data_IF_724346858596
#
_entry.id   IF_724346858596
#
_cell.length_a   1.000
_cell.length_b   1.000
_cell.length_c   1.000
_cell.angle_alpha   90.00
_cell.angle_beta   90.00
_cell.angle_gamma   90.00
#
_symmetry.space_group_name_H-M   'P 1'
#
loop_
_entity.id
_entity.type
_entity.pdbx_description
1 polymer ?
#
# COMPACT_ATOMS: atom_id res chain seq x y z
N UNK A 1 -13.05 10.59 0.06
CA UNK A 1 -11.46 11.05 -0.65
C UNK A 1 -11.33 11.99 -0.44
N UNK A 2 -11.23 13.04 -1.41
CA UNK A 2 -11.21 14.70 -1.84
C UNK A 2 -11.09 15.35 -0.13
N UNK A 3 -12.19 15.28 0.65
CA UNK A 3 -12.64 15.56 1.99
C UNK A 3 -11.91 15.31 2.75
N UNK A 4 -11.55 13.89 2.76
CA UNK A 4 -10.64 12.95 3.95
C UNK A 4 -9.91 12.98 3.83
N UNK A 5 -9.15 12.97 2.86
CA UNK A 5 -7.45 12.38 2.77
C UNK A 5 -6.48 13.78 3.09
N UNK A 6 -6.03 13.40 3.94
CA UNK A 6 -4.55 14.46 4.57
C UNK A 6 -3.95 13.96 3.30
N UNK A 7 -3.41 15.56 2.94
CA UNK A 7 -2.33 15.07 2.20
C UNK A 7 -2.32 16.45 1.37
N UNK A 8 -0.76 16.70 2.04
CA UNK A 8 -0.08 18.29 1.35
C UNK A 8 0.74 18.37 -0.02
N UNK A 9 -0.44 19.22 -0.95
CA UNK A 9 -0.12 19.38 -2.22
C UNK A 9 -1.00 18.95 -3.28
N UNK A 10 -0.96 18.74 -4.37
CA UNK A 10 -1.78 17.75 -5.55
C UNK A 10 -1.39 16.60 -6.04
N UNK A 11 -2.72 16.28 -6.35
CA UNK A 11 -2.94 14.38 -6.41
C UNK A 11 -3.78 14.58 -7.46
N UNK A 12 -3.54 13.17 -8.30
CA UNK A 12 -4.50 12.59 -8.75
C UNK A 12 -5.57 11.48 -8.81
N UNK A 13 -6.58 11.66 -8.91
CA UNK A 13 -7.74 10.09 -8.23
C UNK A 13 -7.82 9.45 -9.14
N UNK A 14 -7.72 8.08 -9.85
CA UNK A 14 -7.79 6.98 -11.08
C UNK A 14 -8.86 6.80 -10.10
N UNK A 15 -10.29 6.31 -11.26
CA UNK A 15 -11.04 5.24 -11.19
C UNK A 15 -11.21 4.43 -12.39
N UNK A 16 -11.01 3.28 -12.19
CA UNK A 16 -11.34 2.59 -13.43
C UNK A 16 -12.02 1.41 -12.81
N UNK A 17 -12.74 1.52 -13.68
CA UNK A 17 -14.04 -0.22 -13.72
C UNK A 17 -13.73 -1.35 -14.50
N UNK A 18 -13.49 -2.75 -14.63
CA UNK A 18 -13.25 -3.36 -15.49
C UNK A 18 -13.33 -5.03 -14.81
N UNK A 19 -13.18 -5.77 -15.81
CA UNK A 19 -13.52 -7.45 -15.76
C UNK A 19 -12.04 -8.36 -16.20
N UNK A 20 -12.11 -9.02 -14.88
CA UNK A 20 -10.89 -10.58 -15.37
C UNK A 20 -11.41 -11.56 -15.09
N UNK A 21 -11.22 -12.35 -15.83
CA UNK A 21 -11.15 -14.20 -16.20
C UNK A 21 -10.09 -14.22 -15.50
N UNK A 22 -10.90 -15.40 -14.38
CA UNK A 22 -10.01 -16.12 -13.58
C UNK A 22 -10.15 -17.66 -13.77
N UNK A 23 -8.69 -17.73 -14.27
CA UNK A 23 -8.25 -19.18 -14.57
C UNK A 23 -8.38 -19.85 -13.99
N UNK A 24 -9.08 -21.53 -14.59
CA UNK A 24 -9.20 -22.50 -13.18
C UNK A 24 -7.99 -22.94 -13.03
N UNK A 25 -7.43 -23.14 -12.04
CA UNK A 25 -5.94 -24.21 -11.91
C UNK A 25 -6.25 -25.91 -10.95
N UNK A 26 -5.91 -26.87 -11.35
CA UNK A 26 -6.15 -28.26 -10.47
C UNK A 26 -4.98 -28.02 -9.18
N UNK A 27 -5.12 -28.86 -8.41
CA UNK A 27 -4.65 -28.96 -7.01
C UNK A 27 -2.91 -29.70 -7.63
N UNK A 28 -2.85 -30.03 -8.74
CA UNK A 28 -1.32 -30.10 -9.48
C UNK A 28 -0.92 -28.22 -9.76
N UNK A 29 -1.79 -27.53 -9.54
CA UNK A 29 -1.51 -26.55 -9.86
C UNK A 29 -1.16 -26.29 -12.06
N UNK A 30 -1.64 -26.97 -12.73
CA UNK A 30 -1.70 -27.34 -14.19
C UNK A 30 -2.74 -26.16 -14.49
N UNK A 31 -2.50 -25.57 -15.33
CA UNK A 31 -3.47 -24.49 -16.10
C UNK A 31 -4.14 -25.54 -16.71
N UNK A 32 -5.82 -25.43 -16.45
CA UNK A 32 -6.65 -25.93 -17.42
C UNK A 32 -6.93 -24.68 -18.10
N UNK A 33 -7.59 -24.66 -19.62
CA UNK A 33 -7.93 -23.59 -20.67
C UNK A 33 -9.37 -22.94 -20.51
N UNK A 34 -9.56 -23.28 -19.03
CA UNK A 34 -11.56 -22.96 -18.74
C UNK A 34 -11.05 -22.16 -18.07
N UNK A 35 -12.09 -20.76 -17.89
CA UNK A 35 -11.92 -19.84 -16.97
C UNK A 35 -13.62 -20.11 -16.00
N UNK A 36 -13.28 -20.04 -14.92
CA UNK A 36 -14.46 -20.05 -13.61
C UNK A 36 -15.07 -19.42 -13.44
N UNK A 37 -14.57 -18.27 -13.27
CA UNK A 37 -15.58 -16.75 -12.50
C UNK A 37 -14.47 -15.58 -13.51
N UNK A 38 -15.45 -14.92 -13.68
CA UNK A 38 -15.10 -13.12 -14.35
C UNK A 38 -15.50 -12.39 -12.79
N UNK A 39 -14.39 -12.01 -12.72
CA UNK A 39 -13.96 -11.08 -11.57
C UNK A 39 -14.48 -9.58 -11.79
N UNK A 40 -15.37 -9.13 -11.62
CA UNK A 40 -15.76 -7.53 -11.97
C UNK A 40 -15.34 -6.54 -10.84
N UNK A 41 -14.55 -5.47 -10.70
CA UNK A 41 -14.14 -4.76 -9.98
C UNK A 41 -14.05 -3.54 -10.44
N UNK A 42 -13.83 -1.90 -9.57
CA UNK A 42 -13.70 -0.78 -9.56
C UNK A 42 -12.39 -1.06 -8.31
N UNK A 43 -10.75 -0.62 -9.16
CA UNK A 43 -10.42 -0.03 -8.79
C UNK A 43 -9.88 1.70 -8.58
N UNK A 44 -9.28 2.20 -7.60
CA UNK A 44 -9.06 3.41 -7.21
C UNK A 44 -7.38 3.95 -7.19
N UNK A 45 -6.70 4.43 -7.49
CA UNK A 45 -5.40 5.11 -7.29
C UNK A 45 -5.54 6.23 -7.44
N UNK A 46 -4.75 6.79 -6.41
CA UNK A 46 -4.35 7.90 -5.72
C UNK A 46 -2.89 8.22 -5.62
N UNK A 47 -2.95 9.09 -6.83
CA UNK A 47 -1.23 9.41 -7.03
C UNK A 47 -1.28 10.97 -7.06
N UNK A 48 0.09 11.24 -6.49
CA UNK A 48 0.76 12.34 -6.43
C UNK A 48 1.21 12.97 -7.50
N UNK A 49 0.91 14.29 -7.20
CA UNK A 49 1.41 14.91 -8.76
C UNK A 49 2.52 16.38 -7.87
N UNK A 50 3.60 16.66 -8.80
CA UNK A 50 4.75 17.67 -8.57
C UNK A 50 5.34 17.75 -9.25
N UNK A 51 5.66 19.16 -9.29
CA UNK A 51 6.20 19.45 -10.71
C UNK A 51 7.93 18.99 -11.00
N UNK A 52 8.11 19.17 -12.62
CA UNK A 52 9.35 17.88 -12.79
C UNK A 52 10.46 18.40 -12.28
N UNK A 53 11.49 17.44 -11.98
CA UNK A 53 12.44 18.59 -11.52
C UNK A 53 12.79 19.31 -12.02
N UNK A 54 14.09 20.81 -11.25
CA UNK A 54 14.24 22.01 -11.73
C UNK A 54 15.82 21.41 -12.84
N UNK A 55 15.52 22.10 -14.27
CA UNK A 55 17.01 21.85 -14.97
C UNK A 55 17.11 23.09 -15.94
N UNK A 56 17.94 22.91 -16.71
CA UNK A 56 18.30 24.24 -17.39
C UNK A 56 17.40 23.41 -19.12
N UNK A 57 17.26 24.65 -19.90
CA UNK A 57 17.03 24.33 -21.21
C UNK A 57 17.53 25.24 -22.15
N UNK A 58 17.49 24.68 -23.19
CA UNK A 58 18.16 26.10 -24.31
C UNK A 58 17.04 26.68 -25.23
N UNK A 59 16.23 27.86 -25.18
CA UNK A 59 15.50 28.16 -26.07
C UNK A 59 15.79 28.69 -26.91
N UNK A 60 15.63 27.93 -28.43
CA UNK A 60 16.08 28.15 -29.57
C UNK A 60 16.01 29.39 -30.22
N UNK A 61 14.49 30.16 -30.02
CA UNK A 61 13.70 31.62 -29.94
C UNK A 61 14.59 32.89 -29.72
N UNK A 62 14.87 32.62 -28.17
CA UNK A 62 16.24 33.68 -27.53
C UNK A 62 17.32 33.57 -27.74
N UNK A 63 17.93 32.02 -28.17
CA UNK A 63 19.33 31.81 -28.28
C UNK A 63 19.90 31.47 -26.89
N UNK A 64 19.26 31.08 -25.84
CA UNK A 64 19.89 31.15 -24.46
C UNK A 64 19.32 29.80 -23.47
N UNK A 65 20.20 29.64 -22.50
CA UNK A 65 20.02 28.90 -21.69
C UNK A 65 19.55 29.28 -20.77
N UNK A 66 18.18 28.92 -20.28
CA UNK A 66 17.24 29.21 -19.08
C UNK A 66 16.98 28.06 -18.46
N UNK A 67 16.18 28.28 -16.86
CA UNK A 67 15.44 27.45 -16.17
C UNK A 67 14.32 27.29 -17.21
N UNK A 68 14.12 25.42 -17.04
CA UNK A 68 13.08 25.17 -17.82
C UNK A 68 11.90 25.35 -17.07
N UNK A 69 11.02 25.38 -18.00
CA UNK A 69 9.66 25.60 -17.73
C UNK A 69 9.39 24.28 -17.03
N UNK A 70 8.89 24.19 -15.52
CA UNK A 70 8.24 22.78 -15.16
C UNK A 70 7.01 22.80 -15.38
N UNK A 71 6.95 20.98 -15.38
CA UNK A 71 5.78 20.40 -16.02
C UNK A 71 4.81 19.90 -14.95
N UNK A 72 3.70 19.72 -14.56
CA UNK A 72 3.03 18.83 -13.78
C UNK A 72 2.94 17.27 -13.86
N UNK A 73 3.94 16.52 -13.17
CA UNK A 73 3.74 15.49 -13.17
C UNK A 73 3.22 14.63 -12.59
N UNK A 74 2.57 13.65 -12.95
CA UNK A 74 1.54 12.49 -11.81
C UNK A 74 2.79 11.59 -11.59
N UNK A 75 3.13 10.88 -10.00
CA UNK A 75 3.81 10.02 -10.16
C UNK A 75 3.07 8.81 -9.40
N UNK A 76 3.70 7.57 -9.29
CA UNK A 76 3.03 6.11 -8.76
C UNK A 76 2.30 6.50 -7.96
N UNK A 77 1.24 5.65 -7.49
CA UNK A 77 0.09 5.36 -7.26
C UNK A 77 0.72 5.40 -5.42
N UNK A 78 0.48 6.33 -4.72
CA UNK A 78 0.55 5.92 -3.21
C UNK A 78 -0.36 5.26 -2.23
N UNK A 79 -1.59 5.47 -2.49
CA UNK A 79 -2.61 5.05 -1.74
C UNK A 79 -3.71 4.68 -2.79
N UNK A 80 -4.52 3.52 -3.27
CA UNK A 80 -5.82 3.01 -3.43
C UNK A 80 -6.19 1.86 -2.86
N UNK A 81 -7.32 1.86 -4.00
CA UNK A 81 -8.51 0.75 -3.26
C UNK A 81 -8.78 -0.28 -4.43
N UNK A 82 -9.07 -1.91 -4.39
CA UNK A 82 -9.84 -2.44 -5.34
C UNK A 82 -10.85 -3.28 -4.43
N UNK A 83 -12.41 -2.61 -4.71
CA UNK A 83 -13.42 -3.05 -4.43
C UNK A 83 -14.22 -4.18 -5.42
N UNK A 84 -14.69 -5.35 -5.11
CA UNK A 84 -14.76 -6.36 -4.44
C UNK A 84 -13.12 -6.49 -3.45
N UNK A 85 -12.98 -7.16 -2.97
CA UNK A 85 -11.55 -7.54 -2.69
C UNK A 85 -11.22 -8.87 -3.51
N UNK A 86 -10.48 -9.15 -4.11
CA UNK A 86 -9.96 -10.63 -4.87
C UNK A 86 -9.75 -11.46 -3.80
N UNK A 87 -10.19 -11.96 -3.15
CA UNK A 87 -9.94 -13.26 -2.13
C UNK A 87 -9.84 -14.20 -2.77
N UNK A 88 -8.85 -15.97 -2.08
CA UNK A 88 -9.25 -16.69 -2.46
C UNK A 88 -9.73 -17.50 -3.90
N UNK A 89 -9.13 -16.38 -4.79
CA UNK A 89 -9.10 -16.33 -6.54
C UNK A 89 -10.94 -16.32 -7.03
N UNK A 90 -11.90 -15.65 -5.66
CA UNK A 90 -13.20 -14.96 -6.51
C UNK A 90 -13.21 -13.22 -5.92
N UNK A 91 -14.26 -12.85 -5.83
CA UNK A 91 -14.77 -11.95 -5.21
C UNK A 91 -14.91 -11.78 -3.79
N UNK A 92 -14.60 -11.09 -2.66
CA UNK A 92 -15.62 -11.03 -1.83
C UNK A 92 -16.03 -9.02 -1.39
N UNK A 93 -17.52 -9.32 -1.67
CA UNK A 93 -18.24 -7.88 -1.91
C UNK A 93 -18.23 -7.56 -0.31
N UNK A 94 -17.92 -8.46 0.83
CA UNK A 94 -17.49 -7.85 2.10
C UNK A 94 -16.10 -7.36 2.55
N UNK A 95 -14.92 -7.15 1.35
CA UNK A 95 -14.09 -6.98 1.83
C UNK A 95 -13.69 -5.81 0.73
N UNK A 96 -12.60 -4.74 1.33
CA UNK A 96 -11.62 -3.77 0.35
C UNK A 96 -10.41 -4.44 0.48
N UNK A 97 -9.51 -4.51 -1.01
CA UNK A 97 -8.24 -4.60 -0.95
C UNK A 97 -7.37 -3.26 -1.04
N UNK A 98 -7.00 -2.89 -0.07
CA UNK A 98 -5.97 -1.74 -0.12
C UNK A 98 -4.81 -1.45 0.11
N UNK A 99 -4.48 -0.63 -1.08
CA UNK A 99 -3.07 -0.27 -1.38
C UNK A 99 -2.48 0.34 -0.55
N UNK A 100 -1.28 0.82 0.05
CA UNK A 100 -0.35 1.68 0.39
C UNK A 100 1.16 1.89 0.32
N UNK A 101 1.97 2.18 -0.37
CA UNK A 101 3.05 2.16 -0.94
C UNK A 101 4.07 2.55 0.46
N UNK A 102 3.75 3.46 1.18
CA UNK A 102 4.29 3.74 2.56
C UNK A 102 3.55 2.71 3.81
N UNK A 103 4.19 1.54 4.29
CA UNK A 103 3.75 0.92 5.18
C UNK A 103 3.52 1.38 6.55
N UNK A 104 4.21 2.72 6.71
CA UNK A 104 4.07 3.27 7.84
C UNK A 104 3.33 4.57 7.88
N UNK A 105 2.83 5.02 6.92
CA UNK A 105 1.39 5.65 6.24
C UNK A 105 0.64 5.79 5.91
N UNK A 106 -0.65 5.01 6.56
CA UNK A 106 -1.74 3.87 5.74
C UNK A 106 -2.60 4.94 5.48
N UNK A 107 -2.73 5.87 6.06
CA UNK A 107 -3.75 7.00 5.58
C UNK A 107 -5.55 6.46 6.57
N UNK A 108 -4.96 5.87 7.67
CA UNK A 108 -6.23 5.15 8.48
C UNK A 108 -7.87 6.45 7.77
N UNK A 109 -7.50 7.85 7.83
CA UNK A 109 -9.20 8.11 7.53
C UNK A 109 -9.65 7.89 5.69
N UNK A 110 -8.96 7.82 5.08
CA UNK A 110 -8.46 7.08 3.98
C UNK A 110 -9.85 5.71 4.33
N UNK A 111 -9.49 4.67 5.25
CA UNK A 111 -10.26 3.56 5.46
C UNK A 111 -11.53 3.91 5.86
N UNK A 112 -11.65 4.53 7.17
CA UNK A 112 -12.58 4.68 7.41
C UNK A 112 -13.40 5.87 7.42
N UNK A 113 -13.09 7.06 6.68
CA UNK A 113 -14.22 8.18 6.53
C UNK A 113 -14.34 8.14 4.92
N UNK A 114 -13.51 7.62 4.33
CA UNK A 114 -13.83 7.19 2.45
C UNK A 114 -14.64 5.90 1.92
N UNK A 115 -14.03 4.72 3.09
CA UNK A 115 -13.95 3.37 2.47
C UNK A 115 -15.37 2.94 3.36
N UNK A 116 -15.92 3.68 4.70
CA UNK A 116 -16.56 2.75 5.84
C UNK A 116 -15.99 1.82 6.56
N UNK A 117 -14.15 1.63 6.38
CA UNK A 117 -14.01 -0.06 6.50
C UNK A 117 -13.33 0.41 8.28
N UNK A 118 -13.26 -0.41 9.06
CA UNK A 118 -11.97 -0.33 10.61
C UNK A 118 -10.80 -0.37 9.37
N UNK A 119 -9.86 0.53 10.30
CA UNK A 119 -8.47 0.80 9.77
C UNK A 119 -7.85 -0.58 10.50
N UNK A 120 -7.14 -0.63 9.50
CA UNK A 120 -6.04 -2.25 9.72
C UNK A 120 -4.49 -1.66 9.48
N UNK A 121 -4.19 -1.78 10.74
CA UNK A 121 -2.54 -1.69 11.04
C UNK A 121 -1.45 -2.54 9.73
N UNK A 122 -0.67 -2.35 9.50
CA UNK A 122 0.02 -2.95 8.72
C UNK A 122 1.55 -3.71 9.69
N UNK A 123 1.55 -5.09 8.92
CA UNK A 123 2.49 -5.68 9.88
C UNK A 123 3.68 -4.52 10.49
N UNK A 124 4.56 -3.93 9.41
CA UNK A 124 5.37 -2.89 9.74
C UNK A 124 5.00 -1.49 10.97
N UNK A 125 3.74 -1.74 11.06
CA UNK A 125 3.31 -0.81 12.65
C UNK A 125 3.41 -1.92 13.54
N UNK A 126 2.71 -2.97 13.49
CA UNK A 126 2.09 -3.80 14.56
C UNK A 126 3.26 -4.60 15.35
N UNK A 127 4.96 -4.25 13.97
CA UNK A 127 5.76 -4.52 14.67
C UNK A 127 6.88 -3.76 15.59
N UNK A 128 6.86 -2.17 15.42
CA UNK A 128 6.89 -1.20 15.62
C UNK A 128 6.23 -1.00 16.88
N UNK A 129 4.76 -1.05 17.58
CA UNK A 129 4.31 -0.89 18.35
C UNK A 129 4.79 -2.12 19.18
N UNK A 130 4.79 -3.37 19.32
CA UNK A 130 5.33 -4.17 19.86
C UNK A 130 6.40 -3.97 20.38
N UNK A 131 7.68 -3.69 19.56
CA UNK A 131 8.95 -3.47 20.07
C UNK A 131 8.78 -2.10 20.89
N UNK A 132 8.07 -1.24 20.96
CA UNK A 132 7.84 -0.07 21.66
C UNK A 132 7.16 0.00 23.26
N UNK A 133 6.45 -1.08 23.10
CA UNK A 133 5.56 -2.05 24.46
C UNK A 133 6.42 -2.72 25.20
N UNK A 134 7.48 -3.46 24.37
CA UNK A 134 8.86 -3.76 25.20
C UNK A 134 9.69 -2.92 26.23
N UNK A 135 9.97 -2.57 25.29
CA UNK A 135 10.88 -1.37 25.85
C UNK A 135 10.23 -0.91 26.72
N UNK A 136 9.41 0.68 26.65
CA UNK A 136 8.56 0.97 27.62
C UNK A 136 8.30 -0.26 28.75
N UNK A 137 7.94 -1.23 29.01
CA UNK A 137 7.83 -2.63 30.24
C UNK A 137 9.31 -2.59 30.68
N UNK A 138 10.46 -2.54 29.92
CA UNK A 138 11.53 -2.58 30.77
C UNK A 138 12.19 -1.12 30.68
N UNK A 139 11.71 -0.04 31.05
CA UNK A 139 12.09 1.01 30.56
C UNK A 139 13.56 1.72 31.65
N UNK A 140 13.82 1.02 32.32
CA UNK A 140 15.08 0.93 33.25
C UNK A 140 16.47 0.46 32.80
N UNK A 141 16.58 -0.39 31.19
CA UNK A 141 17.30 -1.42 30.63
C UNK A 141 17.51 -1.26 29.29
N UNK A 142 17.24 -0.70 28.30
CA UNK A 142 17.03 -0.42 27.51
C UNK A 142 18.25 -1.76 26.45
N UNK A 143 18.92 -2.32 26.89
CA UNK A 143 19.59 -3.26 26.87
C UNK A 143 18.90 -4.35 26.91
N UNK A 144 18.47 -5.07 28.38
CA UNK A 144 17.36 -5.98 28.56
C UNK A 144 16.78 -6.23 27.84
N UNK A 145 15.96 -4.90 27.35
CA UNK A 145 14.56 -4.36 26.55
C UNK A 145 15.50 -5.14 25.32
N UNK A 146 16.22 -4.89 24.07
CA UNK A 146 16.65 -5.80 23.38
C UNK A 146 16.91 -7.07 23.09
N UNK A 147 17.51 -7.38 23.88
CA UNK A 147 17.38 -8.80 24.52
C UNK A 147 16.09 -9.81 24.09
N UNK A 148 15.67 -9.62 25.05
CA UNK A 148 14.20 -10.05 25.54
C UNK A 148 13.41 -9.90 24.05
N UNK A 149 13.47 -8.51 23.24
CA UNK A 149 13.14 -8.70 22.15
C UNK A 149 13.32 -9.81 20.82
N UNK A 150 14.75 -9.87 20.88
CA UNK A 150 15.57 -10.67 19.97
C UNK A 150 14.95 -12.13 20.76
N UNK A 151 15.25 -12.45 21.56
CA UNK A 151 14.68 -13.81 21.85
C UNK A 151 13.30 -14.73 22.02
N UNK A 152 12.26 -13.24 21.93
CA UNK A 152 11.29 -13.98 21.67
C UNK A 152 10.83 -13.72 20.45
N UNK A 153 11.45 -12.82 19.46
CA UNK A 153 11.46 -12.76 17.93
C UNK A 153 12.33 -14.53 17.47
N UNK A 154 13.06 -15.01 17.96
CA UNK A 154 13.90 -16.29 17.61
C UNK A 154 12.65 -17.57 18.05
N UNK A 155 12.50 -17.11 19.10
CA UNK A 155 11.39 -18.30 19.96
C UNK A 155 10.14 -18.35 18.62
N UNK A 156 9.54 -17.24 18.26
CA UNK A 156 8.36 -17.33 17.04
C UNK A 156 9.33 -18.06 15.88
N UNK A 157 10.10 -17.48 15.36
CA UNK A 157 10.72 -18.08 14.29
C UNK A 157 10.98 -19.66 14.39
N UNK A 158 11.38 -20.10 15.17
CA UNK A 158 11.40 -21.61 15.86
C UNK A 158 10.41 -21.86 15.39
N UNK A 159 9.44 -21.83 16.58
CA UNK A 159 7.74 -22.20 16.41
C UNK A 159 7.25 -22.32 14.98
N UNK A 160 7.23 -20.94 13.74
CA UNK A 160 6.93 -21.63 12.40
C UNK A 160 7.33 -22.14 11.71
N UNK A 161 8.72 -22.76 12.55
CA UNK A 161 9.72 -23.49 11.35
C UNK A 161 9.42 -25.33 11.68
N UNK A 162 8.94 -25.19 12.97
CA UNK A 162 8.51 -26.72 14.13
C UNK A 162 6.79 -26.90 13.10
N UNK A 163 5.90 -25.55 12.85
CA UNK A 163 4.57 -25.87 12.26
C UNK A 163 5.18 -25.95 10.58
N UNK A 164 5.90 -25.82 9.92
CA UNK A 164 5.83 -25.87 8.27
C UNK A 164 6.45 -27.31 8.24
#
# INVERSE_FOLDING_TARGET
IIYNYDYTGNFLILVFHDAYDVITKTKDNAKIDESEEVYEYVLCAICPVSLSEPGLRYFEEENKIKARIRDWVVDSPTNGFVFPAFIDRSSDVNSIMYYTKNAKDTHPELMENSLGCYSKQTATIQKETFQSIIKDSFSADEKKADEIFMEVQENLNNMIEEYN
#
